data_IF_366340478476
#
_entry.id   IF_366340478476
#
_cell.length_a   1.000
_cell.length_b   1.000
_cell.length_c   1.000
_cell.angle_alpha   90.00
_cell.angle_beta   90.00
_cell.angle_gamma   90.00
#
_symmetry.space_group_name_H-M   'P 1'
#
loop_
_entity.id
_entity.type
_entity.pdbx_description
1 polymer ?
#
# COMPACT_ATOMS: atom_id res chain seq x y z
N UNK A 1 -18.93 17.84 -1.74
CA UNK A 1 -17.87 18.40 -2.66
C UNK A 1 -16.80 17.05 -2.08
N UNK A 2 -16.70 16.71 -3.26
CA UNK A 2 -16.17 15.23 -2.48
C UNK A 2 -14.72 15.43 -2.06
N UNK A 3 -14.19 16.42 -2.22
CA UNK A 3 -13.46 16.94 -1.32
C UNK A 3 -12.57 15.95 -0.65
N UNK A 4 -13.30 15.82 0.47
CA UNK A 4 -12.89 14.42 1.15
C UNK A 4 -12.84 13.54 1.04
N UNK A 5 -13.17 12.87 -0.19
CA UNK A 5 -12.47 11.21 -0.76
C UNK A 5 -10.83 11.50 -0.58
N UNK A 6 -10.35 10.34 0.21
CA UNK A 6 -9.28 10.24 0.49
C UNK A 6 -8.67 8.90 0.02
N UNK A 7 -7.14 8.35 -0.18
CA UNK A 7 -7.21 7.33 -0.20
C UNK A 7 -6.44 7.46 1.14
N UNK A 8 -5.93 5.81 1.70
CA UNK A 8 -5.13 5.79 2.88
C UNK A 8 -4.63 4.28 2.24
N UNK A 9 -2.85 4.16 2.82
CA UNK A 9 -2.52 3.13 2.67
C UNK A 9 -1.95 2.61 4.44
N UNK A 10 -2.42 1.74 4.82
CA UNK A 10 -1.66 0.98 5.26
C UNK A 10 -0.14 0.13 5.46
N UNK A 11 1.06 0.93 5.69
CA UNK A 11 1.99 -0.22 6.11
C UNK A 11 2.74 -0.55 7.42
N UNK A 12 3.93 -1.14 7.35
CA UNK A 12 4.08 -1.28 9.05
C UNK A 12 5.28 -0.28 9.00
N UNK A 13 6.01 0.37 7.90
CA UNK A 13 6.96 1.01 8.77
C UNK A 13 7.52 2.38 7.77
N UNK A 14 8.95 3.15 8.46
CA UNK A 14 9.03 4.56 7.69
C UNK A 14 9.54 3.88 6.50
N UNK A 15 10.31 3.04 5.89
CA UNK A 15 10.70 2.62 4.63
C UNK A 15 10.23 2.76 3.78
N UNK A 16 8.69 1.64 4.18
CA UNK A 16 7.49 1.65 3.16
C UNK A 16 7.28 2.42 2.66
N UNK A 17 6.42 3.29 3.83
CA UNK A 17 5.81 5.32 3.76
C UNK A 17 7.08 5.72 2.64
N UNK A 18 8.00 6.04 2.57
CA UNK A 18 9.19 7.03 2.17
C UNK A 18 9.14 6.08 0.98
N UNK A 19 9.53 4.52 0.90
CA UNK A 19 9.02 4.34 -0.88
C UNK A 19 8.30 5.02 -1.50
N UNK A 20 6.71 4.90 -0.62
CA UNK A 20 5.26 5.41 -1.71
C UNK A 20 5.10 6.17 -1.83
N UNK A 21 6.00 6.98 -1.13
CA UNK A 21 5.94 8.76 -1.21
C UNK A 21 6.60 9.14 -2.67
N UNK A 22 8.07 8.31 -2.76
CA UNK A 22 8.54 8.88 -3.87
C UNK A 22 7.96 8.32 -5.06
N UNK A 23 6.88 7.35 -5.17
CA UNK A 23 6.30 7.12 -6.47
C UNK A 23 4.82 7.69 -6.50
N UNK A 24 4.25 7.88 -5.45
CA UNK A 24 2.73 8.03 -5.24
C UNK A 24 2.81 10.26 -6.03
N UNK A 25 1.90 10.45 -7.04
CA UNK A 25 1.74 11.47 -7.61
C UNK A 25 0.74 11.87 -7.39
N UNK A 26 -0.15 11.52 -6.35
CA UNK A 26 -1.21 12.40 -5.61
C UNK A 26 -1.55 12.00 -4.24
N UNK A 27 -2.25 13.26 -3.29
CA UNK A 27 -2.24 13.21 -2.28
C UNK A 27 -2.39 11.78 -1.51
N UNK A 28 -1.84 10.76 -1.04
CA UNK A 28 -2.71 9.85 0.01
C UNK A 28 -1.77 9.64 1.35
N UNK A 29 -3.15 9.43 2.25
CA UNK A 29 -2.23 9.27 3.58
C UNK A 29 -1.57 8.16 4.18
N UNK A 30 -0.43 7.76 4.37
CA UNK A 30 -0.11 6.51 4.94
C UNK A 30 0.17 6.71 6.33
N UNK A 31 -0.44 5.61 6.84
CA UNK A 31 -0.19 5.14 8.25
C UNK A 31 0.86 4.31 8.53
N UNK A 32 2.03 4.61 9.31
CA UNK A 32 2.55 3.28 9.80
C UNK A 32 1.93 2.70 10.60
N UNK A 33 2.37 0.86 11.29
CA UNK A 33 1.89 0.87 12.29
C UNK A 33 3.18 0.72 13.57
N UNK A 34 4.12 0.33 12.91
CA UNK A 34 5.51 -0.08 13.78
C UNK A 34 5.00 -1.28 14.09
N UNK A 35 4.54 -2.74 13.35
CA UNK A 35 4.87 -3.88 13.98
C UNK A 35 3.04 -3.94 13.80
N UNK A 36 2.97 -5.10 14.68
CA UNK A 36 1.55 -5.50 14.83
C UNK A 36 0.85 -4.44 16.33
N UNK A 37 -0.51 -4.77 16.34
CA UNK A 37 -1.63 -3.54 16.76
C UNK A 37 -2.20 -4.08 17.91
N UNK A 38 -1.80 -2.52 18.94
CA UNK A 38 -1.99 -3.35 20.04
C UNK A 38 -3.08 -2.78 19.94
N UNK A 39 -4.30 -3.02 21.32
CA UNK A 39 -5.66 -2.53 21.62
C UNK A 39 -5.65 -1.08 21.17
N UNK A 40 -4.36 -0.25 22.31
CA UNK A 40 -4.39 1.09 21.51
C UNK A 40 -4.79 1.79 20.61
N UNK A 41 -3.38 1.16 19.43
CA UNK A 41 -2.85 1.54 18.65
C UNK A 41 -4.57 1.04 17.80
N UNK A 42 -4.95 0.39 17.87
CA UNK A 42 -6.51 0.23 16.58
C UNK A 42 -7.23 1.41 17.14
N UNK A 43 -7.34 1.75 17.98
CA UNK A 43 -8.61 2.46 19.14
C UNK A 43 -7.93 4.31 18.12
N UNK A 44 -6.67 3.95 18.37
CA UNK A 44 -6.18 5.62 18.25
C UNK A 44 -6.19 5.54 16.50
N UNK A 45 -5.83 4.63 15.74
CA UNK A 45 -4.93 4.87 14.30
C UNK A 45 -6.11 4.05 13.75
N UNK A 46 -6.66 2.96 13.53
CA UNK A 46 -7.64 1.99 12.77
C UNK A 46 -8.78 2.38 12.80
N UNK A 47 -9.50 2.29 14.04
CA UNK A 47 -10.98 2.65 14.28
C UNK A 47 -11.73 4.11 13.30
N UNK A 48 -10.85 5.33 13.49
CA UNK A 48 -11.28 6.17 12.56
C UNK A 48 -11.00 6.05 11.42
N UNK A 49 -10.48 5.13 10.89
CA UNK A 49 -10.32 4.64 9.45
C UNK A 49 -12.14 3.96 8.81
N UNK A 50 -12.82 3.40 9.92
CA UNK A 50 -13.49 2.73 9.79
C UNK A 50 -15.01 3.43 8.55
N UNK A 51 -15.10 4.57 8.65
CA UNK A 51 -15.83 4.85 7.40
C UNK A 51 -15.15 5.44 6.15
N UNK A 52 -13.99 5.41 5.98
CA UNK A 52 -13.51 5.43 4.91
C UNK A 52 -13.58 4.24 3.62
N UNK A 53 -13.85 5.22 2.68
CA UNK A 53 -14.13 4.01 1.77
C UNK A 53 -13.03 3.54 0.96
N UNK A 54 -11.55 3.87 0.76
CA UNK A 54 -10.59 4.15 -0.17
C UNK A 54 -9.27 3.36 1.00
N UNK A 55 -9.57 2.45 1.62
CA UNK A 55 -8.56 2.29 2.78
C UNK A 55 -7.88 1.10 1.75
N UNK A 56 -6.18 0.96 2.09
CA UNK A 56 -5.48 -0.17 1.27
C UNK A 56 -4.40 -0.72 2.59
N UNK A 57 -4.10 -1.91 2.11
CA UNK A 57 -3.19 -2.44 3.41
C UNK A 57 -2.12 -2.93 2.64
N UNK A 58 -0.69 -2.48 2.59
CA UNK A 58 0.43 -3.41 1.97
C UNK A 58 1.20 -2.96 3.06
N UNK A 59 1.26 -5.06 3.48
CA UNK A 59 2.65 -5.30 4.11
C UNK A 59 3.47 -6.14 3.53
N UNK A 60 4.69 -6.39 4.72
CA UNK A 60 5.23 -7.22 4.18
C UNK A 60 4.64 -8.97 4.17
N UNK A 61 5.42 -10.05 3.07
CA UNK A 61 5.04 -11.09 3.18
C UNK A 61 5.41 -12.74 4.01
N UNK A 62 5.50 -12.45 5.22
CA UNK A 62 6.08 -13.11 6.36
C UNK A 62 5.00 -13.01 7.19
N UNK A 63 5.56 -13.71 8.55
CA UNK A 63 4.57 -14.19 9.59
C UNK A 63 4.37 -12.82 9.98
N UNK A 64 5.04 -12.21 10.34
CA UNK A 64 4.34 -10.72 10.97
C UNK A 64 3.22 -9.98 10.24
N UNK A 65 3.66 -9.57 8.83
CA UNK A 65 3.23 -8.68 7.92
C UNK A 65 1.42 -9.57 8.16
N UNK A 66 1.34 -11.05 8.09
CA UNK A 66 0.16 -11.50 7.83
C UNK A 66 -0.83 -11.59 9.17
N UNK A 67 0.23 -11.74 9.95
CA UNK A 67 -0.58 -11.39 11.23
C UNK A 67 -1.25 -9.73 11.44
N UNK A 68 -0.53 -9.22 11.11
CA UNK A 68 -1.32 -7.52 10.85
C UNK A 68 -2.10 -7.29 9.86
N UNK A 69 -2.18 -8.25 8.68
CA UNK A 69 -3.37 -8.12 7.64
C UNK A 69 -4.78 -9.09 8.50
N UNK A 70 -4.36 -9.90 9.45
CA UNK A 70 -5.44 -10.82 9.70
C UNK A 70 -6.06 -9.60 11.24
N UNK A 71 -4.92 -9.16 11.79
CA UNK A 71 -5.90 -7.67 13.06
C UNK A 71 -6.42 -6.88 11.93
N UNK A 72 -5.83 -6.21 10.52
CA UNK A 72 -6.82 -5.47 10.33
C UNK A 72 -8.16 -5.72 9.26
N UNK A 73 -8.28 -7.24 8.86
CA UNK A 73 -9.19 -7.65 8.12
C UNK A 73 -10.34 -7.88 9.12
N UNK A 74 -10.03 -7.64 10.73
CA UNK A 74 -11.09 -7.94 11.42
C UNK A 74 -11.72 -6.38 11.57
N UNK A 75 -11.11 -5.33 12.08
CA UNK A 75 -11.22 -4.12 12.31
C UNK A 75 -11.62 -3.20 10.55
N UNK A 76 -11.18 -3.47 9.55
CA UNK A 76 -11.30 -2.97 8.36
C UNK A 76 -11.69 -3.73 7.40
N UNK A 77 -13.12 -4.62 7.66
CA UNK A 77 -12.98 -5.54 6.68
C UNK A 77 -13.25 -5.37 5.30
N UNK A 78 -13.62 -3.79 5.38
CA UNK A 78 -13.69 -3.18 3.49
C UNK A 78 -12.09 -2.83 3.06
N UNK A 79 -11.35 -3.29 3.52
CA UNK A 79 -10.07 -2.94 3.31
C UNK A 79 -9.83 -3.45 2.54
N UNK A 80 -8.63 -2.84 1.28
CA UNK A 80 -8.23 -3.67 -0.06
C UNK A 80 -7.19 -4.19 0.33
N UNK A 81 -6.95 -5.17 0.43
CA UNK A 81 -5.05 -5.87 0.45
C UNK A 81 -4.20 -5.69 -0.80
N UNK A 82 -3.36 -5.08 -0.66
CA UNK A 82 -2.32 -5.25 -1.78
C UNK A 82 -0.95 -6.46 -1.67
N UNK A 83 -1.08 -6.58 -2.84
CA UNK A 83 0.44 -8.24 -2.21
C UNK A 83 1.37 -7.66 -3.15
N UNK A 84 2.68 -7.49 -2.46
CA UNK A 84 3.78 -7.71 -3.43
C UNK A 84 3.57 -9.01 -4.22
N UNK A 85 4.52 -9.51 -5.49
CA UNK A 85 5.34 -10.78 -5.74
C UNK A 85 5.68 -11.38 -4.62
N UNK A 86 5.28 -12.92 -4.93
CA UNK A 86 5.91 -13.28 -3.75
C UNK A 86 7.14 -13.70 -3.19
N UNK A 87 8.07 -13.82 -4.35
CA UNK A 87 9.61 -13.62 -4.44
C UNK A 87 10.31 -12.72 -3.74
N UNK A 88 9.02 -11.54 -3.47
CA UNK A 88 9.84 -10.15 -2.85
C UNK A 88 8.57 -9.69 -1.77
N UNK A 89 9.26 -10.92 -0.68
CA UNK A 89 8.92 -11.02 0.95
C UNK A 89 8.51 -9.57 1.39
N UNK A 90 9.73 -8.47 1.03
CA UNK A 90 9.10 -7.31 2.11
C UNK A 90 8.92 -6.04 1.04
N UNK A 91 8.25 -5.74 1.40
CA UNK A 91 7.97 -3.64 0.59
C UNK A 91 9.12 -3.10 0.48
N UNK A 92 10.12 -3.24 1.58
CA UNK A 92 11.20 -2.61 1.48
C UNK A 92 12.03 -3.23 0.60
N UNK A 93 12.19 -4.04 -0.26
CA UNK A 93 13.24 -4.39 -1.43
C UNK A 93 12.30 -4.85 -2.20
N UNK A 94 10.94 -4.58 -2.62
CA UNK A 94 10.47 -4.77 -3.26
C UNK A 94 10.67 -3.79 -4.52
N UNK A 95 11.14 -4.15 -5.95
CA UNK A 95 11.70 -3.21 -6.88
C UNK A 95 10.96 -2.16 -6.95
N UNK A 96 11.26 -0.90 -7.40
CA UNK A 96 10.81 -0.06 -7.38
C UNK A 96 9.68 0.16 -8.27
N UNK A 97 9.89 -0.36 -9.65
CA UNK A 97 8.99 0.10 -10.65
C UNK A 97 8.15 -1.51 -10.28
N UNK A 98 8.22 -2.32 -9.64
CA UNK A 98 7.19 -3.40 -9.12
C UNK A 98 5.86 -2.82 -8.26
N UNK A 99 6.74 -1.67 -7.19
CA UNK A 99 5.78 -1.28 -6.80
C UNK A 99 4.53 -0.09 -7.21
N UNK A 100 5.44 0.51 -8.79
CA UNK A 100 5.00 1.31 -9.11
C UNK A 100 3.39 0.84 -9.52
N UNK A 101 4.05 -0.82 -10.63
CA UNK A 101 2.66 -1.25 -11.18
C UNK A 101 1.67 -1.77 -10.17
N UNK A 102 2.04 -2.21 -9.23
CA UNK A 102 1.21 -2.48 -8.17
C UNK A 102 0.00 -1.57 -7.50
N UNK A 103 0.62 -0.48 -7.62
CA UNK A 103 -0.10 1.00 -7.34
C UNK A 103 -0.94 1.55 -8.51
N UNK A 104 -0.39 1.38 -9.75
CA UNK A 104 -1.34 1.65 -11.03
C UNK A 104 -2.61 0.64 -11.09
N UNK A 105 -2.04 -0.39 -10.71
CA UNK A 105 -3.11 -1.83 -11.13
C UNK A 105 -4.26 -0.92 -10.01
N UNK A 106 -4.18 -0.89 -8.90
CA UNK A 106 -4.93 -0.50 -8.30
C UNK A 106 -5.88 1.29 -8.26
N UNK A 107 -5.39 1.38 -9.26
CA UNK A 107 -5.81 3.28 -9.62
C UNK A 107 -5.17 4.52 -8.92
N UNK A 108 -3.97 4.20 -8.37
CA UNK A 108 -3.44 5.19 -7.99
C UNK A 108 -2.44 5.98 -8.95
N UNK A 109 -2.45 7.05 -9.14
CA UNK A 109 -1.20 7.86 -9.75
C UNK A 109 -0.08 7.97 -9.47
N UNK A 110 0.80 7.62 -10.01
CA UNK A 110 2.50 7.50 -9.81
C UNK A 110 3.05 8.39 -10.77
N UNK A 111 3.93 8.69 -10.46
CA UNK A 111 5.23 9.80 -11.01
C UNK A 111 5.62 9.48 -12.36
N UNK A 112 5.28 10.39 -13.21
CA UNK A 112 6.04 9.90 -14.64
C UNK A 112 7.34 9.00 -14.52
N UNK A 113 7.77 9.81 -14.08
CA UNK A 113 9.16 8.70 -14.12
C UNK A 113 8.91 7.35 -14.19
N UNK A 114 8.26 7.42 -13.07
CA UNK A 114 8.24 5.57 -13.08
C UNK A 114 6.94 4.78 -13.88
N UNK A 115 6.17 5.68 -14.63
CA UNK A 115 5.81 5.17 -15.72
C UNK A 115 6.48 4.62 -16.80
N UNK A 116 6.34 3.13 -17.19
CA UNK A 116 6.36 2.81 -18.44
C UNK A 116 8.25 1.75 -17.73
N UNK A 117 8.44 2.08 -16.86
CA UNK A 117 9.69 1.34 -16.05
C UNK A 117 9.85 0.10 -16.47
N UNK A 118 8.65 -0.78 -15.79
CA UNK A 118 8.84 -2.27 -16.42
C UNK A 118 8.13 -2.66 -17.40
N UNK A 119 7.65 -1.60 -18.27
CA UNK A 119 6.94 -1.86 -19.94
C UNK A 119 7.91 -1.64 -20.92
N UNK A 120 9.11 -0.87 -20.07
CA UNK A 120 10.17 -0.60 -20.94
C UNK A 120 10.66 -1.55 -21.79
N UNK A 121 11.17 -2.40 -21.24
CA UNK A 121 11.27 -3.81 -21.89
C UNK A 121 10.00 -4.65 -22.17
N UNK A 122 9.47 -3.83 -22.18
CA UNK A 122 8.73 -4.98 -22.91
C UNK A 122 8.02 -4.08 -23.49
N UNK A 123 8.10 -3.57 -23.66
CA UNK A 123 7.42 -3.21 -24.53
C UNK A 123 6.55 -3.51 -24.98
N UNK A 124 6.63 -3.88 -24.68
CA UNK A 124 6.70 -4.07 -25.33
C UNK A 124 5.68 -4.61 -25.34
N UNK A 125 5.45 -4.79 -24.40
CA UNK A 125 5.34 -5.16 -24.29
C UNK A 125 3.86 -5.57 -24.27
N UNK A 126 4.14 -5.98 -24.57
CA UNK A 126 3.05 -6.03 -24.11
C UNK A 126 2.57 -6.49 -24.20
N UNK A 127 1.71 -6.15 -24.20
CA UNK A 127 1.36 -6.19 -24.05
C UNK A 127 0.43 -7.12 -23.47
N UNK A 128 0.69 -7.13 -22.63
CA UNK A 128 0.02 -7.63 -22.28
C UNK A 128 -0.89 -8.77 -22.30
#
# INVERSE_FOLDING_TARGET
MTADARKVIIVEGKTDRKRLQEILAEPVEILCTYGTLSEEKIEDLILPLQDEEDVYILVDADDSGNKLRSQLKRELPNARHLYTRKMYREVATTPIEYLAELLLRHHFEVRDEYLGMGGAGGEEMTPF
#
